data_IF_280065356855
#
_entry.id   IF_280065356855
#
_cell.length_a   1.000
_cell.length_b   1.000
_cell.length_c   1.000
_cell.angle_alpha   90.00
_cell.angle_beta   90.00
_cell.angle_gamma   90.00
#
_symmetry.space_group_name_H-M   'P 1'
#
loop_
_entity.id
_entity.type
_entity.pdbx_description
1 polymer ?
#
# COMPACT_ATOMS: atom_id res chain seq x y z
N UNK A 1 35.63 -21.03 32.47
CA UNK A 1 35.65 -19.88 31.75
C UNK A 1 34.13 -19.22 31.36
N UNK A 2 33.66 -18.61 32.24
CA UNK A 2 32.04 -17.84 31.35
C UNK A 2 32.57 -17.40 30.64
N UNK A 3 31.83 -17.55 29.71
CA UNK A 3 31.46 -16.79 28.22
C UNK A 3 31.27 -15.58 28.51
N UNK A 4 31.93 -14.51 28.02
CA UNK A 4 31.69 -13.20 28.20
C UNK A 4 30.46 -13.10 27.60
N UNK A 5 28.80 -12.44 27.86
CA UNK A 5 27.97 -12.34 26.78
C UNK A 5 27.99 -11.07 25.82
N UNK A 6 28.50 -11.41 24.52
CA UNK A 6 28.50 -10.21 23.61
C UNK A 6 27.87 -9.11 23.96
N UNK A 7 26.08 -9.48 23.67
CA UNK A 7 25.85 -8.33 23.50
C UNK A 7 24.50 -8.93 25.04
N UNK A 8 24.32 -7.91 25.56
CA UNK A 8 23.43 -7.90 26.86
C UNK A 8 21.81 -7.01 26.74
N UNK A 9 20.41 -7.75 27.07
CA UNK A 9 19.55 -7.84 27.07
C UNK A 9 18.83 -6.26 27.39
N UNK A 10 20.44 -5.59 28.79
CA UNK A 10 19.59 -4.69 29.27
C UNK A 10 20.71 -3.66 28.20
N UNK A 11 21.70 -3.74 27.44
CA UNK A 11 21.83 -2.96 26.54
C UNK A 11 21.32 -2.76 25.60
N UNK A 12 19.94 -4.25 24.72
CA UNK A 12 19.24 -3.69 23.75
C UNK A 12 17.81 -2.64 23.99
N UNK A 13 17.57 -3.44 25.46
CA UNK A 13 17.02 -2.54 25.94
C UNK A 13 16.83 -0.82 26.02
N UNK A 14 18.17 -0.63 26.91
CA UNK A 14 18.75 0.46 27.03
C UNK A 14 18.82 1.50 25.59
N UNK A 15 19.41 0.67 24.27
CA UNK A 15 19.14 1.26 22.94
C UNK A 15 18.02 1.15 22.70
N UNK A 16 16.86 0.25 22.90
CA UNK A 16 15.45 0.59 22.21
C UNK A 16 14.63 1.87 22.22
N UNK A 17 14.89 1.93 24.08
CA UNK A 17 14.89 3.70 24.96
C UNK A 17 15.42 4.55 24.41
N UNK A 18 16.22 4.26 24.09
CA UNK A 18 17.50 5.96 23.61
C UNK A 18 16.87 5.88 22.56
N UNK A 19 16.56 5.07 21.20
CA UNK A 19 16.38 5.50 20.41
C UNK A 19 14.71 5.13 19.65
N UNK A 20 14.17 5.35 20.71
CA UNK A 20 12.69 5.10 20.77
C UNK A 20 11.71 6.37 19.19
N UNK A 21 12.57 7.80 19.61
CA UNK A 21 11.83 8.45 18.88
C UNK A 21 11.97 8.34 17.44
N UNK A 22 13.60 7.89 17.12
CA UNK A 22 13.95 7.17 15.75
C UNK A 22 13.13 6.56 15.25
N UNK A 23 12.97 5.60 16.28
CA UNK A 23 12.60 3.83 15.70
C UNK A 23 10.79 4.32 15.30
N UNK A 24 9.79 5.11 15.69
CA UNK A 24 8.54 5.37 15.83
C UNK A 24 8.86 5.82 14.05
N UNK A 25 9.82 6.57 13.40
CA UNK A 25 9.81 6.89 12.23
C UNK A 25 10.22 6.21 11.46
N UNK A 26 10.71 5.22 11.53
CA UNK A 26 11.10 4.37 10.52
C UNK A 26 10.40 3.59 9.68
N UNK A 27 9.39 2.74 10.14
CA UNK A 27 8.31 2.13 9.34
C UNK A 27 7.40 3.33 8.53
N UNK A 28 7.17 4.57 9.87
CA UNK A 28 6.70 5.70 8.81
C UNK A 28 7.12 5.84 7.71
N UNK A 29 8.60 6.14 7.64
CA UNK A 29 9.56 6.57 6.14
C UNK A 29 9.23 5.76 4.64
N UNK A 30 9.26 3.95 5.90
CA UNK A 30 8.96 3.10 4.69
C UNK A 30 7.58 3.36 4.21
N UNK A 31 6.74 3.34 4.88
CA UNK A 31 5.14 3.76 4.34
C UNK A 31 5.13 4.79 3.69
N UNK A 32 5.20 6.06 4.20
CA UNK A 32 5.55 7.34 3.46
C UNK A 32 6.40 6.68 1.63
N UNK A 33 7.60 6.36 2.17
CA UNK A 33 7.96 6.19 0.39
C UNK A 33 6.84 5.22 -0.25
N UNK A 34 6.29 4.47 -0.20
CA UNK A 34 5.17 3.54 -0.47
C UNK A 34 3.95 4.40 -1.03
N UNK A 35 3.36 5.20 -0.09
CA UNK A 35 2.81 5.88 -0.18
C UNK A 35 2.92 6.90 -1.38
N UNK A 36 3.88 8.14 -1.72
CA UNK A 36 4.34 9.00 -2.49
C UNK A 36 4.22 8.21 -3.34
N UNK A 37 4.83 6.75 -3.64
CA UNK A 37 5.02 6.22 -5.00
C UNK A 37 3.80 5.77 -5.68
N UNK A 38 2.96 5.36 -4.78
CA UNK A 38 1.48 5.31 -5.36
C UNK A 38 0.61 6.41 -5.18
N UNK A 39 1.10 7.43 -4.71
CA UNK A 39 0.28 8.68 -4.33
C UNK A 39 -1.37 8.67 -3.20
N UNK A 40 -0.83 7.98 -2.89
CA UNK A 40 -1.98 7.73 -1.52
C UNK A 40 -1.29 8.73 -0.40
N UNK A 41 -2.63 9.14 0.86
CA UNK A 41 -2.47 10.10 1.57
C UNK A 41 -2.33 9.28 3.08
N UNK A 42 -1.33 10.03 3.62
CA UNK A 42 -1.14 9.16 4.90
C UNK A 42 -1.57 9.90 6.23
N UNK A 43 -2.49 9.57 7.24
CA UNK A 43 -3.41 10.43 8.20
C UNK A 43 -2.46 9.58 9.68
N UNK A 44 -2.09 10.08 10.79
CA UNK A 44 -1.99 9.67 11.75
C UNK A 44 -3.39 9.92 12.27
N UNK A 45 -4.24 8.57 12.91
CA UNK A 45 -5.21 8.56 13.30
C UNK A 45 -5.31 8.13 14.94
N UNK A 46 -5.54 8.42 15.71
CA UNK A 46 -5.51 8.20 17.37
C UNK A 46 -6.66 7.27 16.98
N UNK A 47 -7.62 7.05 16.94
CA UNK A 47 -8.95 5.87 17.39
C UNK A 47 -9.90 5.53 15.91
N UNK A 48 -10.24 6.76 15.45
CA UNK A 48 -11.29 6.49 14.47
C UNK A 48 -11.24 8.19 13.52
N UNK A 49 -11.11 8.21 12.24
CA UNK A 49 -11.47 9.31 11.46
C UNK A 49 -12.30 9.37 10.43
N UNK A 50 -13.39 10.03 10.64
CA UNK A 50 -14.76 9.59 9.98
C UNK A 50 -14.87 10.94 8.87
N UNK A 51 -14.33 10.52 7.41
CA UNK A 51 -14.81 11.84 6.52
C UNK A 51 -16.56 11.51 5.80
N UNK A 52 -16.97 12.82 5.90
CA UNK A 52 -18.53 12.99 5.00
C UNK A 52 -18.10 13.18 3.85
N UNK A 53 -18.80 13.07 2.64
CA UNK A 53 -18.64 13.29 1.19
C UNK A 53 -20.12 13.47 1.35
N UNK A 54 -20.21 14.45 0.49
CA UNK A 54 -21.25 15.02 0.16
C UNK A 54 -21.85 15.03 -1.12
N UNK A 55 -22.66 14.16 -1.39
CA UNK A 55 -23.47 14.11 -3.12
C UNK A 55 -24.45 15.34 -3.34
N UNK A 56 -23.94 16.12 -4.34
CA UNK A 56 -25.34 16.85 -4.64
C UNK A 56 -26.19 16.05 -5.71
N UNK A 57 -27.41 16.13 -5.38
CA UNK A 57 -28.46 15.66 -6.33
C UNK A 57 -28.39 16.74 -7.44
N UNK A 58 -28.64 16.13 -8.86
CA UNK A 58 -28.65 16.98 -10.06
C UNK A 58 -29.90 16.81 -10.65
N UNK A 59 -30.16 17.46 -11.59
CA UNK A 59 -31.68 17.48 -12.13
C UNK A 59 -32.68 18.23 -11.71
N UNK A 60 -32.43 19.26 -10.65
CA UNK A 60 -33.81 19.62 -10.03
C UNK A 60 -34.11 21.17 -10.70
N UNK A 61 -33.36 21.67 -12.06
CA UNK A 61 -33.99 22.80 -12.64
C UNK A 61 -34.32 21.80 -14.31
N UNK A 62 -35.52 22.37 -14.36
CA UNK A 62 -36.24 22.64 -16.00
C UNK A 62 -37.23 23.87 -16.47
N UNK A 63 -37.37 24.16 -17.81
CA UNK A 63 -37.96 24.30 -18.17
C UNK A 63 -39.61 25.15 -17.45
N UNK A 64 -39.63 25.79 -17.30
CA UNK A 64 -40.96 26.59 -16.40
C UNK A 64 -42.18 27.14 -17.15
N UNK A 65 -43.55 26.74 -17.31
CA UNK A 65 -44.60 26.85 -18.33
C UNK A 65 -45.60 26.91 -17.10
N UNK A 66 -46.63 28.22 -16.77
CA UNK A 66 -47.61 28.65 -16.32
C UNK A 66 -48.48 27.00 -16.27
N UNK A 67 -49.35 26.45 -15.20
CA UNK A 67 -49.91 25.88 -15.01
C UNK A 67 -49.38 24.56 -15.30
N UNK A 68 -48.09 24.24 -15.20
CA UNK A 68 -47.02 23.17 -15.32
C UNK A 68 -46.85 22.16 -13.49
N UNK A 69 -47.25 20.84 -13.78
CA UNK A 69 -46.93 20.34 -12.30
C UNK A 69 -45.03 19.99 -12.04
N UNK A 70 -44.50 20.85 -11.51
CA UNK A 70 -43.37 20.60 -10.84
C UNK A 70 -43.40 19.25 -9.71
N UNK A 71 -42.67 18.22 -10.26
CA UNK A 71 -42.16 17.17 -9.36
C UNK A 71 -40.91 17.61 -8.57
N UNK A 72 -41.20 17.92 -7.26
CA UNK A 72 -40.34 18.14 -6.50
C UNK A 72 -39.08 17.41 -6.17
N UNK A 73 -37.72 17.26 -6.34
CA UNK A 73 -36.63 16.15 -5.41
C UNK A 73 -36.90 16.66 -4.19
N UNK A 74 -36.81 15.29 -3.27
CA UNK A 74 -37.14 15.32 -1.51
C UNK A 74 -35.83 15.41 -1.48
N UNK A 75 -34.68 15.16 -1.60
CA UNK A 75 -33.31 15.74 -1.27
C UNK A 75 -32.71 16.49 -2.08
N UNK A 76 -32.07 17.86 -1.45
CA UNK A 76 -30.84 18.48 -2.22
C UNK A 76 -29.33 18.08 -2.30
N UNK A 77 -29.19 16.73 -1.26
CA UNK A 77 -27.71 16.35 -1.10
C UNK A 77 -27.77 14.84 -0.74
N UNK A 78 -27.22 13.75 -0.80
CA UNK A 78 -26.95 12.63 -0.15
C UNK A 78 -25.62 12.79 0.56
N UNK A 79 -25.39 12.61 1.92
CA UNK A 79 -24.15 12.13 2.51
C UNK A 79 -23.87 10.77 2.52
N UNK A 80 -22.42 10.48 2.32
CA UNK A 80 -21.64 9.38 2.72
C UNK A 80 -20.44 9.58 3.37
N UNK A 81 -20.52 8.40 4.62
CA UNK A 81 -19.50 8.14 5.89
C UNK A 81 -18.80 7.34 4.94
N UNK A 82 -17.46 7.66 5.49
CA UNK A 82 -16.60 6.71 5.01
C UNK A 82 -15.31 6.90 6.39
N UNK A 83 -15.61 5.85 6.99
CA UNK A 83 -14.42 5.56 8.05
C UNK A 83 -13.05 5.45 8.17
N UNK A 84 -11.92 6.07 8.78
CA UNK A 84 -10.91 4.94 8.83
C UNK A 84 -10.48 4.70 9.89
N UNK A 85 -10.40 3.68 10.09
CA UNK A 85 -9.97 3.08 11.96
C UNK A 85 -8.83 1.82 12.02
N UNK A 86 -7.65 2.86 12.96
CA UNK A 86 -6.64 1.55 12.80
C UNK A 86 -6.80 0.58 13.26
N UNK A 87 -6.19 -0.38 13.09
CA UNK A 87 -6.34 -2.14 13.73
C UNK A 87 -4.64 -2.12 14.43
N UNK A 88 -5.12 -2.16 15.59
CA UNK A 88 -3.87 -3.04 15.62
C UNK A 88 -2.95 -3.57 15.65
N UNK A 89 -1.88 -3.88 15.07
CA UNK A 89 -0.68 -4.73 14.81
C UNK A 89 0.40 -4.95 15.38
N UNK A 90 0.85 -6.10 16.00
CA UNK A 90 1.79 -6.70 16.44
C UNK A 90 2.91 -7.36 15.87
N UNK A 91 3.95 -7.00 16.19
CA UNK A 91 5.32 -7.76 14.93
C UNK A 91 5.98 -8.60 16.35
N UNK A 92 6.07 -9.57 16.33
CA UNK A 92 6.84 -10.28 17.42
C UNK A 92 8.19 -11.22 16.63
N UNK A 93 9.05 -11.09 16.90
CA UNK A 93 10.46 -11.60 16.74
C UNK A 93 11.10 -12.32 17.77
N UNK A 94 11.58 -13.60 17.53
CA UNK A 94 12.80 -14.04 18.99
C UNK A 94 13.85 -14.99 18.06
N UNK A 95 14.98 -14.11 18.38
CA UNK A 95 16.40 -14.15 18.22
C UNK A 95 17.49 -14.38 19.01
N UNK A 96 18.63 -15.28 18.88
CA UNK A 96 19.38 -16.37 19.35
C UNK A 96 20.37 -14.77 19.74
N UNK A 97 20.99 -14.39 20.95
CA UNK A 97 21.99 -13.52 21.00
C UNK A 97 23.32 -13.89 20.61
N UNK A 98 23.69 -15.93 20.60
CA UNK A 98 24.66 -16.42 19.70
C UNK A 98 24.82 -15.98 18.36
N UNK A 99 24.02 -15.98 17.86
CA UNK A 99 23.91 -15.79 16.36
C UNK A 99 25.28 -14.90 15.95
N UNK A 100 25.17 -13.31 17.20
CA UNK A 100 25.94 -12.39 16.33
C UNK A 100 27.40 -12.27 17.43
N UNK A 101 27.87 -12.73 17.68
CA UNK A 101 28.95 -13.16 18.86
C UNK A 101 30.37 -12.74 17.45
N UNK A 102 30.37 -13.58 16.37
CA UNK A 102 31.10 -12.79 15.40
C UNK A 102 31.19 -11.94 14.93
N UNK A 103 30.16 -11.32 14.54
CA UNK A 103 29.53 -10.26 13.71
C UNK A 103 29.82 -8.94 14.28
N UNK A 104 29.81 -8.92 15.47
CA UNK A 104 29.94 -7.95 16.78
C UNK A 104 31.62 -7.27 16.02
N UNK A 105 32.94 -8.78 15.95
CA UNK A 105 34.03 -7.85 15.68
C UNK A 105 33.86 -7.13 14.38
N UNK A 106 33.45 -7.85 13.34
CA UNK A 106 33.16 -7.27 11.97
C UNK A 106 32.87 -5.63 11.94
N UNK A 107 31.21 -5.20 12.81
CA UNK A 107 30.56 -4.47 12.77
C UNK A 107 31.89 -3.12 13.84
N UNK A 108 32.14 -3.47 14.33
CA UNK A 108 33.59 -3.05 15.14
C UNK A 108 34.79 -2.36 14.45
N UNK A 109 35.28 -3.33 13.65
CA UNK A 109 36.62 -3.25 12.70
C UNK A 109 36.35 -2.23 11.46
N UNK A 110 34.70 -2.09 11.02
CA UNK A 110 34.25 -1.38 10.20
C UNK A 110 34.01 0.56 10.56
N UNK A 111 33.50 0.46 11.84
CA UNK A 111 33.69 1.76 12.63
C UNK A 111 34.73 2.39 13.11
N UNK A 112 34.99 3.86 12.66
CA UNK A 112 35.98 4.64 13.77
C UNK A 112 35.29 4.43 14.71
N UNK A 113 35.91 3.77 15.65
CA UNK A 113 34.82 3.48 17.33
C UNK A 113 35.52 4.90 17.93
N UNK A 114 34.61 5.69 18.65
CA UNK A 114 34.98 6.55 19.33
C UNK A 114 34.55 5.97 20.50
N UNK A 115 35.48 5.24 21.52
CA UNK A 115 35.56 4.46 22.47
C UNK A 115 34.54 5.34 23.92
N UNK A 116 34.92 6.65 23.61
CA UNK A 116 33.82 7.36 24.65
C UNK A 116 32.54 7.54 24.19
N UNK A 117 31.85 7.44 23.27
CA UNK A 117 30.24 7.23 23.39
C UNK A 117 29.75 6.25 23.54
N UNK A 118 28.83 6.13 24.26
CA UNK A 118 27.71 4.85 24.34
C UNK A 118 26.96 4.42 23.31
N UNK A 119 27.49 4.40 22.15
CA UNK A 119 26.80 3.86 20.85
C UNK A 119 26.98 2.74 20.56
N UNK A 120 26.10 1.25 20.80
CA UNK A 120 26.02 0.17 20.47
C UNK A 120 25.51 -0.20 19.32
N UNK A 121 26.57 0.17 18.20
CA UNK A 121 26.44 0.10 17.03
C UNK A 121 26.31 -1.53 16.57
N UNK A 122 26.12 -2.58 16.96
CA UNK A 122 25.50 -3.60 16.51
C UNK A 122 23.89 -3.76 17.39
N UNK A 123 24.01 -3.64 18.52
CA UNK A 123 22.46 -3.50 19.05
C UNK A 123 21.68 -2.22 18.40
N UNK A 124 22.07 -1.44 17.79
CA UNK A 124 21.56 -0.48 16.79
C UNK A 124 21.08 -1.05 15.66
N UNK A 125 21.65 -1.27 14.87
CA UNK A 125 21.35 -2.39 13.63
C UNK A 125 20.88 -3.64 14.11
N UNK A 126 20.64 -4.42 14.69
CA UNK A 126 19.35 -5.64 15.04
C UNK A 126 18.26 -4.94 15.31
N UNK A 127 18.43 -3.71 15.85
CA UNK A 127 16.78 -2.88 16.35
C UNK A 127 16.23 -2.40 15.08
N UNK A 128 17.14 -1.77 14.08
CA UNK A 128 16.63 -0.89 12.67
C UNK A 128 16.29 -2.21 11.71
N UNK A 129 17.20 -3.29 11.78
CA UNK A 129 16.67 -3.89 10.63
C UNK A 129 15.26 -4.94 11.02
N UNK A 130 14.96 -5.04 12.50
CA UNK A 130 14.05 -5.60 13.06
C UNK A 130 12.70 -4.60 12.49
N UNK A 131 12.94 -3.29 12.95
CA UNK A 131 11.85 -2.34 12.59
C UNK A 131 11.46 -1.96 10.72
N UNK A 132 12.66 -2.09 10.28
CA UNK A 132 12.64 -1.78 8.92
C UNK A 132 11.54 -3.50 8.38
N UNK A 133 12.17 -4.66 8.87
CA UNK A 133 11.44 -5.86 8.45
C UNK A 133 9.87 -5.81 9.02
N UNK A 134 9.49 -5.11 10.14
CA UNK A 134 8.14 -4.87 10.34
C UNK A 134 7.35 -3.74 8.92
N UNK A 135 8.31 -2.15 9.00
CA UNK A 135 7.80 -2.02 8.29
C UNK A 135 7.69 -2.45 6.52
N UNK A 136 8.21 -3.38 5.80
CA UNK A 136 8.16 -4.06 4.84
C UNK A 136 7.07 -5.08 4.52
N UNK A 137 6.55 -5.91 6.28
CA UNK A 137 5.59 -6.72 6.18
C UNK A 137 4.33 -5.76 6.60
N UNK A 138 4.25 -4.67 6.88
CA UNK A 138 2.94 -3.72 6.72
C UNK A 138 2.99 -3.13 5.32
N UNK A 139 4.15 -3.12 4.39
CA UNK A 139 3.83 -2.37 3.16
C UNK A 139 3.14 -3.15 2.22
N UNK A 140 3.93 -4.54 2.17
CA UNK A 140 3.16 -5.82 1.55
C UNK A 140 2.33 -6.18 2.01
N UNK A 141 1.45 -6.09 3.01
CA UNK A 141 0.03 -6.23 3.65
C UNK A 141 -0.50 -5.27 3.08
N UNK A 142 -0.54 -3.90 3.36
CA UNK A 142 -1.40 -3.06 2.74
C UNK A 142 -2.63 -3.40 1.41
N UNK A 143 -2.03 -3.94 0.51
CA UNK A 143 -3.43 -4.54 -0.66
C UNK A 143 -4.55 -5.61 0.03
N UNK A 144 -3.67 -6.71 0.31
CA UNK A 144 -3.57 -7.66 0.55
C UNK A 144 -4.42 -8.06 1.64
N UNK A 145 -4.02 -7.88 3.03
CA UNK A 145 -3.99 -8.14 4.46
C UNK A 145 -5.69 -8.39 4.25
N UNK A 146 -5.89 -9.06 4.75
CA UNK A 146 -7.18 -9.69 4.97
C UNK A 146 -7.47 -10.04 6.85
N UNK A 147 -7.73 -8.78 8.12
CA UNK A 147 -7.73 -9.53 9.25
C UNK A 147 -8.19 -10.53 9.68
N UNK A 148 -7.52 -11.34 10.36
CA UNK A 148 -8.10 -12.87 10.93
C UNK A 148 -7.14 -12.85 12.26
N UNK A 149 -8.53 -12.89 13.48
CA UNK A 149 -7.49 -12.61 14.76
C UNK A 149 -7.40 -14.36 15.22
N UNK A 150 -7.29 -15.66 14.44
CA UNK A 150 -7.05 -16.61 14.79
C UNK A 150 -5.43 -16.79 14.16
N UNK A 151 -5.38 -16.22 13.40
CA UNK A 151 -4.00 -16.35 12.55
C UNK A 151 -3.13 -15.32 12.77
N UNK A 152 -1.57 -15.65 13.57
CA UNK A 152 -0.83 -14.80 13.41
C UNK A 152 0.13 -14.75 12.23
N UNK A 153 -0.03 -13.71 10.91
CA UNK A 153 0.50 -13.34 10.00
C UNK A 153 0.62 -11.90 9.37
N UNK A 154 1.37 -11.64 8.73
CA UNK A 154 1.24 -10.07 8.05
C UNK A 154 0.19 -10.09 6.91
N UNK A 155 0.03 -11.26 6.18
CA UNK A 155 -1.59 -11.08 5.38
C UNK A 155 -2.44 -11.53 6.35
N UNK A 156 -2.74 -10.98 7.75
CA UNK A 156 -3.84 -11.07 8.59
C UNK A 156 -3.91 -10.13 9.21
N UNK A 157 -2.47 -8.94 9.18
CA UNK A 157 -2.49 -7.90 10.30
C UNK A 157 -3.88 -7.04 10.36
N UNK A 158 -4.18 -6.60 9.16
CA UNK A 158 -5.43 -5.56 9.29
C UNK A 158 -6.20 -5.64 7.82
N UNK A 159 -7.40 -4.87 7.67
CA UNK A 159 -7.86 -5.02 6.25
C UNK A 159 -7.22 -4.25 5.41
N UNK A 160 -6.59 -4.83 4.82
CA UNK A 160 -5.86 -4.06 3.62
C UNK A 160 -7.04 -3.46 2.02
N UNK A 161 -6.40 -2.90 1.84
CA UNK A 161 -7.08 -2.49 -0.01
C UNK A 161 -7.74 -2.80 -0.59
N UNK A 162 -7.54 -3.90 -1.13
CA UNK A 162 -8.38 -5.10 -2.20
C UNK A 162 -9.17 -5.87 -1.03
N UNK A 163 -9.32 -6.12 0.03
CA UNK A 163 -10.33 -7.21 0.64
C UNK A 163 -11.67 -5.67 0.77
N UNK A 164 -10.88 -4.69 1.29
CA UNK A 164 -11.81 -3.63 1.31
C UNK A 164 -12.54 -3.19 0.03
N UNK A 165 -12.05 -2.89 -1.02
CA UNK A 165 -13.09 -2.59 -2.41
C UNK A 165 -13.78 -3.89 -2.65
N UNK A 166 -13.78 -5.43 -1.94
CA UNK A 166 -14.22 -6.56 -2.23
C UNK A 166 -15.68 -6.70 -1.54
N UNK A 167 -15.49 -5.81 -0.12
CA UNK A 167 -16.50 -5.55 0.93
C UNK A 167 -17.16 -4.63 0.07
N UNK A 168 -16.91 -3.37 -0.78
CA UNK A 168 -17.44 -2.51 -1.69
C UNK A 168 -18.39 -3.30 -2.58
N UNK A 169 -17.95 -4.02 -3.37
CA UNK A 169 -18.10 -4.75 -4.30
C UNK A 169 -19.66 -5.53 -3.78
N UNK A 170 -19.33 -6.67 -2.38
CA UNK A 170 -20.31 -6.89 -2.04
C UNK A 170 -21.75 -6.26 -1.67
N UNK A 171 -21.12 -5.21 -1.02
CA UNK A 171 -22.18 -4.38 -0.80
C UNK A 171 -22.81 -3.36 -1.72
N UNK A 172 -22.46 -3.69 -3.03
CA UNK A 172 -23.23 -3.18 -4.25
C UNK A 172 -22.67 -1.56 -4.38
N UNK A 173 -21.72 -0.80 -4.01
CA UNK A 173 -21.34 0.49 -4.00
C UNK A 173 -20.57 0.57 -5.33
N UNK A 174 -19.80 -0.81 -5.08
CA UNK A 174 -19.00 -0.70 -6.30
C UNK A 174 -19.69 -1.90 -7.38
N UNK A 175 -20.19 -1.45 -8.66
CA UNK A 175 -20.76 -2.42 -9.31
C UNK A 175 -20.87 -1.45 -10.72
N UNK A 176 -21.29 -2.41 -11.59
CA UNK A 176 -21.26 -2.12 -13.22
C UNK A 176 -22.32 -1.59 -13.46
N UNK A 177 -23.21 -1.30 -13.28
CA UNK A 177 -24.64 -0.43 -12.92
C UNK A 177 -24.03 0.64 -12.15
N UNK A 178 -23.47 0.79 -11.43
CA UNK A 178 -23.13 2.17 -10.97
C UNK A 178 -21.45 2.73 -12.05
N UNK A 179 -21.56 2.23 -13.05
CA UNK A 179 -19.84 2.61 -13.93
C UNK A 179 -18.76 2.82 -13.22
N UNK A 180 -18.45 2.19 -11.81
CA UNK A 180 -17.11 2.24 -11.37
C UNK A 180 -16.76 0.65 -11.09
N UNK A 181 -17.16 -0.41 -12.27
CA UNK A 181 -16.65 -1.93 -11.84
C UNK A 181 -16.79 -1.83 -13.30
N UNK A 182 -15.61 -2.36 -13.92
CA UNK A 182 -15.14 -2.51 -15.27
C UNK A 182 -14.80 -4.18 -15.37
N UNK A 183 -15.68 -4.92 -16.38
CA UNK A 183 -15.07 -6.68 -17.01
C UNK A 183 -14.05 -6.98 -17.64
N UNK A 184 -13.18 -5.37 -17.62
CA UNK A 184 -11.48 -5.65 -18.21
C UNK A 184 -11.03 -7.36 -17.73
N UNK A 185 -11.07 -8.03 -18.81
CA UNK A 185 -10.19 -8.95 -18.25
C UNK A 185 -8.41 -9.20 -18.33
N UNK A 186 -8.32 -10.50 -18.09
CA UNK A 186 -6.79 -10.58 -17.73
C UNK A 186 -5.78 -9.83 -18.43
N UNK A 187 -5.04 -9.29 -18.01
CA UNK A 187 -3.90 -8.78 -19.33
C UNK A 187 -2.65 -10.07 -19.52
N UNK A 188 -2.28 -10.35 -21.01
CA UNK A 188 -1.77 -11.60 -20.86
C UNK A 188 -0.73 -10.76 -21.71
N UNK A 189 0.81 -11.43 -21.73
CA UNK A 189 1.98 -11.02 -22.57
C UNK A 189 1.46 -11.10 -24.38
N UNK A 190 1.56 -10.37 -25.01
CA UNK A 190 1.46 -10.47 -26.44
C UNK A 190 1.85 -11.85 -27.10
N UNK A 191 1.34 -12.51 -27.58
CA UNK A 191 1.51 -14.52 -28.40
C UNK A 191 2.28 -13.95 -29.24
N UNK A 192 1.74 -13.05 -30.66
CA UNK A 192 2.05 -12.98 -31.50
C UNK A 192 2.48 -11.15 -32.33
N UNK A 193 2.75 -10.97 -32.94
CA UNK A 193 3.34 -9.51 -33.81
C UNK A 193 2.03 -8.44 -33.89
N UNK A 194 0.45 -9.50 -34.22
CA UNK A 194 -0.27 -8.69 -34.49
C UNK A 194 -1.15 -8.40 -32.71
N UNK A 195 -0.32 -8.98 -31.75
CA UNK A 195 -1.41 -9.20 -30.92
C UNK A 195 -0.67 -7.30 -29.69
N UNK A 196 -2.45 -6.89 -29.78
CA UNK A 196 -2.18 -5.80 -28.71
C UNK A 196 -3.08 -5.65 -27.60
N UNK A 197 -3.66 -6.49 -27.37
CA UNK A 197 -5.32 -6.89 -26.76
C UNK A 197 -4.22 -6.40 -25.11
N UNK A 198 -3.43 -6.29 -24.49
CA UNK A 198 -2.77 -5.73 -23.47
C UNK A 198 -3.18 -4.27 -22.97
N UNK A 199 -2.15 -3.47 -24.77
CA UNK A 199 -2.42 -2.01 -24.51
C UNK A 199 -3.80 -1.65 -24.90
N UNK A 200 -4.52 -2.05 -25.81
CA UNK A 200 -5.79 -1.62 -25.91
C UNK A 200 -6.95 -1.70 -24.77
N UNK A 201 -7.00 -3.24 -24.05
CA UNK A 201 -7.58 -3.30 -22.79
C UNK A 201 -7.63 -1.87 -21.69
N UNK A 202 -6.17 -1.77 -22.15
CA UNK A 202 -5.84 -0.80 -20.81
C UNK A 202 -6.01 1.05 -21.19
N UNK A 203 -6.09 0.84 -22.51
CA UNK A 203 -6.78 2.58 -23.19
C UNK A 203 -8.10 2.22 -22.95
N UNK A 204 -8.81 1.09 -22.83
CA UNK A 204 -10.48 0.81 -23.03
C UNK A 204 -10.71 1.09 -20.91
N UNK A 205 -10.23 0.61 -21.00
CA UNK A 205 -9.99 0.57 -19.10
C UNK A 205 -10.33 2.25 -18.90
N UNK A 206 -9.44 2.94 -19.50
CA UNK A 206 -9.29 4.36 -18.91
C UNK A 206 -10.09 5.13 -19.63
N UNK A 207 -10.80 4.65 -21.20
CA UNK A 207 -11.50 5.10 -21.85
C UNK A 207 -12.94 5.21 -21.91
N UNK A 208 -13.10 4.69 -20.96
CA UNK A 208 -14.67 3.92 -20.76
C UNK A 208 -14.87 4.39 -19.18
N UNK A 209 -14.24 5.57 -18.27
CA UNK A 209 -14.14 6.02 -17.42
C UNK A 209 -14.92 7.05 -17.41
N UNK A 210 -15.59 7.85 -16.30
CA UNK A 210 -16.60 9.00 -16.36
C UNK A 210 -15.81 9.95 -16.83
N UNK A 211 -16.12 10.95 -17.41
CA UNK A 211 -15.29 12.04 -18.16
C UNK A 211 -15.02 13.04 -17.05
N UNK A 212 -15.48 12.79 -15.56
CA UNK A 212 -14.87 13.85 -14.50
C UNK A 212 -13.65 12.97 -13.97
N UNK A 213 -13.74 11.79 -13.62
CA UNK A 213 -12.13 11.06 -13.32
C UNK A 213 -11.36 10.90 -14.38
N UNK A 214 -11.29 11.42 -16.03
CA UNK A 214 -10.29 11.63 -16.53
C UNK A 214 -9.85 12.55 -16.88
N UNK A 215 -10.75 13.67 -16.27
CA UNK A 215 -10.28 15.46 -16.28
C UNK A 215 -9.44 15.63 -15.12
N UNK A 216 -8.73 16.35 -15.15
CA UNK A 216 -8.36 17.48 -13.90
C UNK A 216 -9.00 17.73 -12.91
N UNK A 217 -10.30 18.11 -13.88
CA UNK A 217 -11.01 18.75 -12.42
C UNK A 217 -11.96 18.42 -11.30
N UNK A 218 -11.58 18.16 -10.25
CA UNK A 218 -11.42 17.82 -8.83
C UNK A 218 -10.32 17.03 -8.34
N UNK A 219 -9.28 17.22 -8.71
CA UNK A 219 -7.99 16.43 -8.68
C UNK A 219 -7.27 16.00 -9.83
N UNK A 220 -6.01 15.04 -9.56
CA UNK A 220 -5.79 14.60 -11.41
C UNK A 220 -5.72 13.54 -10.64
N UNK A 221 -6.44 12.45 -11.97
CA UNK A 221 -6.56 11.04 -12.17
C UNK A 221 -5.29 9.98 -11.64
N UNK A 222 -5.24 9.49 -11.05
CA UNK A 222 -4.30 8.59 -10.86
C UNK A 222 -4.67 6.75 -11.20
N UNK A 223 -3.70 5.81 -11.92
CA UNK A 223 -3.76 5.00 -12.39
C UNK A 223 -2.50 4.00 -11.34
N UNK A 224 -3.55 2.98 -10.52
CA UNK A 224 -2.45 2.26 -9.77
C UNK A 224 -2.54 0.65 -10.37
N UNK A 225 -1.31 0.69 -11.38
CA UNK A 225 -0.56 -0.57 -11.84
C UNK A 225 0.18 -1.22 -11.60
N UNK A 226 -0.62 -2.55 -11.16
CA UNK A 226 0.96 -4.10 -11.29
C UNK A 226 1.86 -3.75 -12.26
N UNK A 227 3.20 -3.90 -12.01
CA UNK A 227 4.55 -3.59 -12.98
C UNK A 227 4.27 -4.77 -14.02
N UNK A 228 3.54 -6.56 -13.87
CA UNK A 228 3.45 -7.18 -14.79
C UNK A 228 2.66 -6.49 -15.83
N UNK A 229 1.37 -6.08 -15.26
CA UNK A 229 0.58 -5.52 -16.90
C UNK A 229 1.15 -4.04 -17.20
N UNK A 230 1.94 -3.50 -16.75
CA UNK A 230 2.60 -2.05 -17.29
C UNK A 230 3.66 -3.01 -18.23
N UNK A 231 4.42 -3.99 -18.01
CA UNK A 231 5.48 -4.92 -18.50
C UNK A 231 4.53 -5.37 -19.77
N UNK A 232 3.58 -5.74 -20.22
CA UNK A 232 2.75 -7.02 -20.64
C UNK A 232 2.02 -5.47 -21.86
N UNK A 233 1.39 -4.56 -21.18
CA UNK A 233 1.15 -3.36 -22.17
C UNK A 233 2.19 -2.52 -22.90
N UNK A 234 3.28 -2.15 -22.72
CA UNK A 234 4.96 -1.94 -23.11
C UNK A 234 4.85 -2.64 -24.09
N UNK A 235 5.01 -4.47 -23.92
CA UNK A 235 5.64 -5.26 -24.64
C UNK A 235 4.37 -5.10 -26.01
N UNK A 236 2.99 -5.35 -25.85
CA UNK A 236 1.79 -4.90 -26.88
C UNK A 236 2.30 -3.55 -27.50
N UNK A 237 2.48 -2.54 -26.77
CA UNK A 237 2.74 -1.23 -28.08
C UNK A 237 3.83 -1.12 -28.89
N UNK A 238 4.83 -1.61 -28.10
CA UNK A 238 6.20 -2.13 -29.15
C UNK A 238 5.24 -3.05 -30.05
N UNK A 239 4.86 -3.60 -30.59
CA UNK A 239 4.33 -4.15 -31.60
C UNK A 239 3.48 -3.69 -32.58
N UNK A 240 2.63 -2.85 -32.00
CA UNK A 240 1.55 -1.72 -32.43
C UNK A 240 2.29 -1.33 -33.29
N UNK A 241 3.54 -0.58 -32.91
CA UNK A 241 3.86 0.89 -33.36
C UNK A 241 4.94 0.06 -34.45
N UNK A 242 5.30 -1.06 -34.24
CA UNK A 242 6.28 -1.91 -35.65
C UNK A 242 7.41 -0.78 -35.54
N UNK A 243 7.82 -0.05 -34.73
CA UNK A 243 9.03 0.80 -34.76
C UNK A 243 10.69 0.18 -34.73
N UNK A 244 11.71 0.17 -35.21
CA UNK A 244 12.76 -0.82 -35.11
C UNK A 244 13.27 -0.57 -33.75
N UNK A 245 13.21 0.91 -33.40
CA UNK A 245 13.43 1.70 -32.04
C UNK A 245 12.51 1.12 -31.04
N UNK A 246 13.24 0.35 -29.88
CA UNK A 246 12.43 0.13 -28.79
C UNK A 246 11.56 1.50 -28.12
N UNK A 247 10.42 1.17 -28.18
CA UNK A 247 9.75 2.85 -27.33
C UNK A 247 10.07 2.76 -25.75
N UNK A 248 10.16 4.18 -25.70
CA UNK A 248 10.40 4.19 -24.24
C UNK A 248 9.00 3.90 -23.21
N UNK A 249 9.03 3.87 -22.00
CA UNK A 249 8.08 3.82 -21.22
C UNK A 249 8.09 4.87 -21.47
N UNK A 250 7.93 6.06 -21.48
CA UNK A 250 7.00 7.68 -21.62
C UNK A 250 6.43 7.74 -22.54
N UNK A 251 7.03 7.27 -24.31
CA UNK A 251 6.25 7.50 -25.02
C UNK A 251 4.91 6.36 -25.31
N UNK A 252 5.02 5.31 -24.34
CA UNK A 252 3.95 4.63 -24.43
C UNK A 252 2.87 5.19 -23.52
N UNK A 253 3.09 5.99 -22.49
CA UNK A 253 2.09 6.65 -21.44
C UNK A 253 1.40 7.69 -22.65
N UNK A 254 2.39 8.40 -22.97
CA UNK A 254 2.24 9.34 -24.04
C UNK A 254 0.89 9.28 -24.80
N UNK A 255 1.07 8.21 -25.68
CA UNK A 255 0.24 7.52 -26.57
C UNK A 255 -0.88 6.93 -25.56
N UNK A 256 -0.76 6.18 -24.06
CA UNK A 256 -2.08 5.80 -23.31
C UNK A 256 -2.67 7.24 -23.12
N UNK A 257 -1.93 7.65 -22.51
CA UNK A 257 -2.93 9.70 -22.13
C UNK A 257 -3.61 10.06 -23.30
N UNK A 258 -3.04 10.01 -24.86
CA UNK A 258 -3.85 10.70 -25.88
C UNK A 258 -4.74 9.44 -25.96
N UNK A 259 -4.41 8.48 -26.18
CA UNK A 259 -5.61 7.31 -27.02
C UNK A 259 -6.88 7.06 -25.64
N UNK A 260 -6.44 7.61 -24.66
CA UNK A 260 -7.68 7.47 -23.39
C UNK A 260 -8.06 8.39 -23.35
N UNK A 261 -7.73 9.50 -24.27
CA UNK A 261 -8.24 10.78 -23.54
C UNK A 261 -7.88 11.52 -22.07
N UNK A 262 -7.06 11.16 -21.52
CA UNK A 262 -6.74 11.60 -20.02
C UNK A 262 -5.42 11.81 -20.08
N UNK A 263 -5.06 13.19 -20.37
CA UNK A 263 -3.69 13.89 -20.41
C UNK A 263 -3.40 14.19 -19.57
N UNK A 264 -3.83 14.34 -17.91
CA UNK A 264 -3.38 14.39 -16.72
C UNK A 264 -3.45 12.93 -16.07
N UNK A 265 -3.08 12.19 -17.19
CA UNK A 265 -3.18 11.12 -16.09
C UNK A 265 -1.52 10.46 -15.39
N UNK A 266 -1.51 10.13 -14.19
CA UNK A 266 -0.26 9.92 -13.34
C UNK A 266 -0.31 8.26 -13.16
N UNK A 267 0.52 7.46 -13.57
CA UNK A 267 0.51 6.02 -13.75
C UNK A 267 1.45 5.94 -12.19
N UNK A 268 0.81 5.18 -11.70
CA UNK A 268 1.78 4.72 -10.14
C UNK A 268 1.86 3.49 -10.17
N UNK A 269 3.09 2.73 -9.91
CA UNK A 269 3.23 1.32 -10.02
C UNK A 269 4.32 1.09 -8.79
N UNK A 270 4.33 -0.11 -7.97
CA UNK A 270 4.94 -0.35 -6.59
C UNK A 270 4.74 -2.05 -6.17
N UNK A 271 5.32 -2.32 -6.22
CA UNK A 271 5.53 -3.70 -5.47
C UNK A 271 4.51 -4.19 -5.05
N UNK A 272 3.98 -2.91 -3.61
CA UNK A 272 2.95 -3.39 -2.87
C UNK A 272 1.25 -4.22 -3.70
N UNK A 273 1.30 -3.75 -4.71
CA UNK A 273 0.26 -3.71 -5.98
C UNK A 273 0.50 -5.51 -6.37
N UNK A 274 1.40 -6.06 -5.79
CA UNK A 274 1.47 -7.33 -6.21
C UNK A 274 1.20 -7.52 -7.76
N UNK A 275 0.90 -8.98 -8.33
CA UNK A 275 0.80 -9.90 -9.62
C UNK A 275 -0.57 -10.37 -9.61
N UNK A 276 -0.81 -9.51 -10.64
CA UNK A 276 -2.38 -9.98 -11.57
C UNK A 276 -2.42 -9.00 -12.41
N UNK A 277 -4.47 -8.99 -12.10
CA UNK A 277 -4.78 -8.07 -13.42
C UNK A 277 -5.64 -6.74 -12.53
N UNK A 278 -5.71 -6.32 -11.30
CA UNK A 278 -6.90 -6.02 -11.16
C UNK A 278 -5.81 -4.57 -11.41
N UNK A 279 -6.98 -3.48 -11.82
CA UNK A 279 -6.20 -2.27 -11.59
C UNK A 279 -7.19 -1.15 -11.05
N UNK A 280 -6.83 0.21 -10.47
CA UNK A 280 -7.55 1.22 -9.83
C UNK A 280 -7.30 2.49 -10.65
N UNK A 281 -8.03 3.21 -10.69
CA UNK A 281 -8.36 4.45 -11.46
C UNK A 281 -9.24 5.23 -10.36
N UNK A 282 -8.41 6.07 -9.90
CA UNK A 282 -8.66 6.85 -9.07
C UNK A 282 -8.68 8.90 -9.32
N UNK A 283 -8.94 9.37 -8.27
CA UNK A 283 -8.41 10.92 -7.87
C UNK A 283 -7.70 10.60 -7.16
N UNK A 284 -6.13 11.50 -7.33
CA UNK A 284 -5.45 11.95 -6.22
C UNK A 284 -5.82 12.13 -4.95
N UNK A 285 -5.90 11.32 -3.78
CA UNK A 285 -5.93 11.59 -2.51
C UNK A 285 -7.43 10.81 -2.01
N UNK A 286 -7.79 9.66 -2.77
CA UNK A 286 -8.97 8.90 -2.69
C UNK A 286 -8.93 7.82 -1.76
N UNK A 287 -7.59 7.46 -1.53
CA UNK A 287 -7.05 6.54 -0.43
C UNK A 287 -6.53 6.72 0.33
N UNK A 288 -6.68 6.47 1.54
CA UNK A 288 -5.80 7.04 2.53
C UNK A 288 -5.16 5.94 3.28
N UNK A 289 -4.09 5.69 4.01
CA UNK A 289 -3.31 4.75 5.31
C UNK A 289 -3.75 5.58 6.50
N UNK A 290 -4.18 5.00 7.60
CA UNK A 290 -3.98 5.66 8.94
C UNK A 290 -3.04 4.68 9.39
N UNK A 291 -1.78 5.21 10.44
CA UNK A 291 -1.15 4.77 11.30
C UNK A 291 -1.32 5.24 12.43
N UNK A 292 -1.19 4.44 13.55
CA UNK A 292 -0.95 4.98 15.06
C UNK A 292 0.15 4.28 15.73
N UNK A 293 1.32 5.15 16.10
CA UNK A 293 2.57 4.34 16.49
C UNK A 293 2.40 4.88 18.40
N UNK A 294 1.53 5.55 18.76
CA UNK A 294 1.30 6.22 20.08
C UNK A 294 0.54 5.56 21.37
N UNK A 295 -0.49 4.58 20.56
CA UNK A 295 -0.88 3.56 21.59
C UNK A 295 -0.15 2.98 22.87
N UNK A 296 1.48 2.54 22.54
CA UNK A 296 2.16 2.16 23.57
C UNK A 296 3.10 3.14 24.40
N UNK A 297 3.27 2.93 25.18
CA UNK A 297 4.46 3.80 25.86
C UNK A 297 5.60 3.82 25.36
N UNK A 298 6.20 2.43 24.61
CA UNK A 298 7.14 2.46 23.92
C UNK A 298 6.64 1.39 22.81
N UNK A 299 7.56 1.95 21.49
CA UNK A 299 6.86 1.90 20.27
C UNK A 299 7.97 -0.47 19.94
N UNK A 300 9.19 -0.01 20.78
CA UNK A 300 9.73 -1.68 20.52
C UNK A 300 10.04 -1.74 21.87
N UNK A 301 9.61 -2.77 22.42
CA UNK A 301 9.89 -3.56 23.68
C UNK A 301 11.25 -4.85 23.57
N UNK A 302 11.75 -5.35 24.46
CA UNK A 302 13.32 -6.31 24.46
C UNK A 302 13.21 -6.77 25.04
N UNK A 303 13.16 -8.02 25.39
CA UNK A 303 11.82 -8.69 26.79
C UNK A 303 13.33 -10.13 26.55
N UNK A 304 13.46 -10.53 27.22
CA UNK A 304 14.47 -11.99 27.95
C UNK A 304 12.98 -13.09 27.49
N UNK A 305 13.87 -13.96 27.15
CA UNK A 305 12.23 -15.55 27.27
C UNK A 305 13.27 -16.31 28.57
N UNK A 306 12.35 -15.96 29.44
CA UNK A 306 12.67 -16.78 30.54
C UNK A 306 12.93 -18.27 30.89
N UNK A 307 13.12 -18.88 29.70
CA UNK A 307 13.59 -20.33 29.88
C UNK A 307 14.98 -20.57 28.99
N UNK A 308 14.83 -19.63 28.24
CA UNK A 308 16.57 -19.21 27.77
C UNK A 308 17.00 -17.81 27.76
N UNK A 309 18.10 -18.06 28.43
CA UNK A 309 18.55 -17.21 28.85
C UNK A 309 19.71 -16.19 27.72
N UNK A 310 19.62 -17.05 26.46
CA UNK A 310 20.47 -16.61 24.80
C UNK A 310 19.21 -16.58 24.06
N UNK A 311 17.99 -16.38 24.44
CA UNK A 311 17.35 -15.97 23.61
C UNK A 311 16.31 -14.55 24.05
N UNK A 312 15.91 -13.78 22.91
CA UNK A 312 15.48 -12.13 22.68
C UNK A 312 14.12 -12.37 22.33
N UNK A 313 13.02 -11.98 22.91
CA UNK A 313 11.77 -11.34 22.49
C UNK A 313 12.20 -10.21 22.12
N UNK A 314 11.76 -10.08 20.79
CA UNK A 314 11.40 -8.11 20.14
C UNK A 314 10.19 -8.46 19.66
N UNK A 315 9.13 -7.14 20.10
CA UNK A 315 7.74 -6.57 20.57
C UNK A 315 7.79 -5.51 19.70
N UNK A 316 7.18 -4.72 18.62
CA UNK A 316 6.77 -3.90 18.18
C UNK A 316 5.08 -3.73 17.82
N UNK A 317 4.74 -2.48 18.18
CA UNK A 317 3.15 -2.87 18.38
C UNK A 317 2.91 -1.14 17.85
N UNK A 318 1.99 -1.39 16.19
CA UNK A 318 1.77 0.17 16.12
C UNK A 318 0.42 -0.21 15.68
N UNK A 319 -0.68 0.62 15.23
CA UNK A 319 -1.96 0.24 14.52
C UNK A 319 -1.68 0.87 12.98
N UNK A 320 -2.73 0.02 11.99
CA UNK A 320 -2.94 0.10 10.90
C UNK A 320 -3.89 0.20 10.37
N UNK A 321 -3.96 0.77 9.06
CA UNK A 321 -5.79 0.85 8.55
C UNK A 321 -5.54 1.47 7.23
N UNK A 322 -6.73 1.29 6.25
CA UNK A 322 -6.79 1.94 5.08
C UNK A 322 -8.48 2.28 5.17
N UNK A 323 -8.71 3.32 3.98
CA UNK A 323 -9.89 3.96 3.52
C UNK A 323 -10.01 4.17 2.41
N UNK A 324 -10.93 3.73 1.48
CA UNK A 324 -11.39 4.38 0.35
C UNK A 324 -12.77 5.70 0.72
N UNK A 325 -12.02 7.09 0.32
CA UNK A 325 -12.89 8.10 0.74
C UNK A 325 -14.48 8.27 -0.19
N UNK A 326 -13.81 7.50 -1.23
CA UNK A 326 -15.53 8.03 -1.97
C UNK A 326 -14.86 6.59 -3.24
N UNK A 327 -16.18 6.18 -3.48
CA UNK A 327 -15.94 5.00 -4.67
C UNK A 327 -17.06 5.09 -5.90
N UNK A 328 -17.55 6.51 -6.02
CA UNK A 328 -19.01 7.00 -7.34
C UNK A 328 -17.85 7.09 -8.75
N UNK A 329 -18.39 6.83 -9.29
CA UNK A 329 -17.13 6.57 -10.86
C UNK A 329 -17.16 7.75 -11.20
N UNK A 330 -17.30 9.13 -10.78
CA UNK A 330 -16.59 10.44 -11.23
C UNK A 330 -14.99 10.54 -10.45
N UNK A 331 -15.18 9.61 -9.40
CA UNK A 331 -13.75 9.80 -8.47
C UNK A 331 -12.96 8.64 -8.59
N UNK A 332 -13.45 7.27 -8.89
CA UNK A 332 -12.80 5.95 -8.95
C UNK A 332 -13.81 4.90 -9.59
N UNK A 333 -13.13 3.96 -10.34
CA UNK A 333 -13.11 3.12 -10.97
C UNK A 333 -12.27 1.29 -11.12
N UNK A 334 -12.73 0.71 -10.86
CA UNK A 334 -11.81 -0.75 -10.63
C UNK A 334 -12.33 -1.77 -11.76
N UNK A 335 -11.72 -2.54 -11.93
CA UNK A 335 -11.88 -3.85 -12.43
C UNK A 335 -12.57 -5.06 -11.61
N UNK A 336 -13.15 -5.73 -12.06
CA UNK A 336 -13.30 -7.31 -11.16
C UNK A 336 -11.71 -8.61 -11.35
N UNK A 337 -11.04 -8.21 -11.60
CA UNK A 337 -9.70 -9.13 -11.86
C UNK A 337 -8.71 -9.04 -10.41
N UNK A 338 -8.60 -10.00 -10.11
CA UNK A 338 -7.94 -9.69 -8.52
C UNK A 338 -6.31 -10.08 -8.60
N UNK A 339 -5.16 -9.75 -7.88
CA UNK A 339 -3.78 -9.62 -7.72
C UNK A 339 -3.49 -10.45 -6.44
N UNK A 340 -2.41 -11.18 -6.60
CA UNK A 340 -1.64 -12.20 -5.79
C UNK A 340 -0.72 -11.27 -5.01
N UNK A 341 -0.69 -10.90 -4.07
CA UNK A 341 0.85 -10.49 -2.83
C UNK A 341 1.90 -11.32 -3.39
N UNK A 342 2.96 -10.75 -3.00
CA UNK A 342 4.33 -11.30 -3.17
C UNK A 342 4.56 -11.82 -1.84
N UNK A 343 4.72 -13.69 -2.29
CA UNK A 343 4.94 -14.22 -1.11
C UNK A 343 6.25 -13.98 -0.47
N UNK A 344 5.97 -13.45 0.95
CA UNK A 344 6.91 -13.29 1.49
C UNK A 344 8.30 -14.33 2.31
N UNK A 345 7.22 -15.46 2.37
CA UNK A 345 7.73 -16.40 2.89
C UNK A 345 8.19 -17.53 1.70
N UNK A 346 8.40 -17.08 0.30
CA UNK A 346 9.35 -17.66 -0.82
C UNK A 346 10.34 -16.81 -0.96
N UNK A 347 10.01 -15.49 -0.29
CA UNK A 347 11.60 -14.68 -1.11
C UNK A 347 12.38 -14.19 0.16
N UNK A 348 12.38 -14.80 1.18
CA UNK A 348 13.31 -14.99 2.42
C UNK A 348 13.95 -16.31 1.71
N UNK A 349 15.26 -15.89 1.40
CA UNK A 349 15.96 -17.31 1.52
C UNK A 349 16.23 -17.40 2.39
N UNK A 350 15.99 -18.75 2.62
CA UNK A 350 16.63 -19.52 3.97
C UNK A 350 17.87 -19.80 3.22
N UNK A 351 18.83 -19.08 4.31
CA UNK A 351 20.57 -19.47 4.12
C UNK A 351 20.31 -20.47 4.44
N UNK A 352 20.02 -21.35 4.07
CA UNK A 352 20.41 -22.93 4.59
C UNK A 352 21.48 -23.51 5.42
N UNK A 353 21.51 -23.32 6.45
CA UNK A 353 22.89 -24.03 7.97
C UNK A 353 23.26 -25.01 7.05
N UNK A 354 24.48 -24.14 6.66
CA UNK A 354 25.50 -25.34 5.70
C UNK A 354 26.83 -25.71 7.39
#
# INVERSE_FOLDING_TARGET
>A
MAIKKVIDVAALTEAAKQYDPILRTLPFFSLETCAAALGLNIQEVENEHVVVNRRRQAGATGPYKQGMTITYKDEIAKFFESTLKPELVVSKTKDNITNYQDKKVLVQAGTKLDLKSKVHPLEQMIIEDEVKSHGEDVIFSLFFAERNEDVFSPSTAFTGFYPALDMLVTDGYISAGNGNLDATGVFADPTTDTDYAAYEKLVEFIGTAHPLLRSSVGGVPQLLIPQNILKSARAAFRKKVRTFDYPSLEQMLESLRADAFCQGLIINTHEALGVGSKLVLQKAGNMDIGFNTGKSNQFMQVRNIFEDPNEVQFWIEAAYGVRIRDVHAKVFKTNEQTNVGLDLAGDYVKVSES
#
